data_IF_716366820742
#
_entry.id   IF_716366820742
#
_cell.length_a   1.000
_cell.length_b   1.000
_cell.length_c   1.000
_cell.angle_alpha   90.00
_cell.angle_beta   90.00
_cell.angle_gamma   90.00
#
_symmetry.space_group_name_H-M   'P 1'
#
loop_
_entity.id
_entity.type
_entity.pdbx_description
1 polymer ?
#
# COMPACT_ATOMS: atom_id res chain seq x y z
N UNK A 1 -41.29 3.30 -33.79
CA UNK A 1 -41.59 4.02 -35.49
C UNK A 1 -41.61 2.75 -36.09
N UNK A 2 -42.77 2.07 -36.39
CA UNK A 2 -42.34 1.45 -37.77
C UNK A 2 -42.00 1.79 -38.56
N UNK A 3 -41.11 1.48 -39.55
CA UNK A 3 -40.22 1.79 -41.22
C UNK A 3 -41.35 1.31 -42.32
N UNK A 4 -42.40 2.38 -42.25
CA UNK A 4 -43.41 1.96 -43.17
C UNK A 4 -42.97 3.02 -44.77
N UNK A 5 -43.27 2.20 -46.07
CA UNK A 5 -43.08 1.92 -47.59
C UNK A 5 -42.92 3.86 -47.71
N UNK A 6 -42.28 4.89 -47.42
CA UNK A 6 -41.67 6.00 -47.79
C UNK A 6 -40.79 6.95 -46.30
N UNK A 7 -40.29 6.23 -45.33
CA UNK A 7 -39.37 6.90 -44.18
C UNK A 7 -38.50 5.96 -43.94
N UNK A 8 -37.25 6.71 -44.44
CA UNK A 8 -35.99 5.81 -43.99
C UNK A 8 -36.00 5.17 -42.42
N UNK A 9 -35.65 3.66 -42.10
CA UNK A 9 -35.76 3.47 -40.50
C UNK A 9 -34.63 4.39 -39.98
N UNK A 10 -34.18 4.28 -38.39
CA UNK A 10 -33.74 5.17 -37.66
C UNK A 10 -32.80 4.10 -37.90
N UNK A 11 -31.29 4.54 -38.07
CA UNK A 11 -30.14 4.24 -37.67
C UNK A 11 -29.36 4.30 -37.00
N UNK A 12 -28.93 3.05 -35.75
CA UNK A 12 -27.98 3.63 -34.85
C UNK A 12 -26.92 3.88 -34.70
N UNK A 13 -26.12 4.96 -34.08
CA UNK A 13 -24.64 4.58 -34.46
C UNK A 13 -23.75 3.18 -33.94
N UNK A 14 -23.07 3.01 -35.04
CA UNK A 14 -22.00 2.15 -34.11
C UNK A 14 -20.23 2.61 -34.54
N UNK A 15 -19.66 2.16 -33.34
CA UNK A 15 -18.31 2.06 -33.63
C UNK A 15 -17.30 1.38 -34.25
N UNK A 16 -16.75 2.14 -35.06
CA UNK A 16 -15.82 1.56 -35.99
C UNK A 16 -14.98 0.60 -35.36
N UNK A 17 -14.19 -0.23 -35.78
CA UNK A 17 -12.94 -0.36 -35.25
C UNK A 17 -11.76 0.21 -35.10
N UNK A 18 -11.09 0.52 -34.18
CA UNK A 18 -10.56 1.19 -33.52
C UNK A 18 -9.00 1.73 -34.71
N UNK A 19 -8.84 2.33 -34.93
CA UNK A 19 -7.47 2.73 -36.14
C UNK A 19 -6.04 1.48 -35.35
N UNK A 20 -5.91 1.19 -37.19
CA UNK A 20 -4.54 0.57 -37.25
C UNK A 20 -2.79 1.00 -36.39
N UNK A 21 -3.30 2.33 -36.45
CA UNK A 21 -2.55 3.19 -35.98
C UNK A 21 -2.59 4.14 -35.13
N UNK A 22 -1.50 4.41 -33.74
CA UNK A 22 -1.85 5.24 -32.78
C UNK A 22 -1.39 7.35 -33.45
N UNK A 23 -2.40 8.12 -33.49
CA UNK A 23 -2.05 9.23 -33.97
C UNK A 23 -0.88 9.61 -33.76
N UNK A 24 -0.28 9.78 -32.30
CA UNK A 24 0.76 10.20 -32.21
C UNK A 24 1.45 9.27 -30.66
N UNK A 25 2.72 8.91 -30.87
CA UNK A 25 3.33 7.97 -29.80
C UNK A 25 4.23 8.97 -28.99
N UNK A 26 4.45 8.61 -27.70
CA UNK A 26 5.56 9.56 -26.93
C UNK A 26 6.57 9.22 -26.89
N UNK A 27 7.06 8.08 -27.84
CA UNK A 27 8.72 7.70 -27.93
C UNK A 27 8.04 7.44 -29.43
N UNK A 28 9.21 8.05 -30.15
CA UNK A 28 9.32 7.46 -31.76
C UNK A 28 9.97 5.94 -31.94
N UNK A 29 10.58 5.04 -31.14
CA UNK A 29 10.49 4.12 -31.46
C UNK A 29 10.59 3.07 -30.46
N UNK A 30 10.74 2.02 -29.52
CA UNK A 30 10.64 1.13 -28.26
C UNK A 30 9.29 0.65 -27.71
N UNK A 31 9.35 -0.15 -26.59
CA UNK A 31 8.01 -0.60 -26.13
C UNK A 31 7.21 0.06 -25.41
N UNK A 32 7.92 1.38 -24.88
CA UNK A 32 7.27 2.12 -23.52
C UNK A 32 6.27 3.09 -24.23
N UNK A 33 6.49 3.65 -25.70
CA UNK A 33 5.66 4.49 -26.16
C UNK A 33 4.37 4.15 -25.60
N UNK A 34 3.42 5.29 -25.66
CA UNK A 34 2.13 5.37 -25.49
C UNK A 34 1.43 6.75 -26.38
N UNK A 35 0.33 6.14 -26.81
CA UNK A 35 -0.52 7.20 -27.64
C UNK A 35 -2.02 7.50 -27.56
N UNK A 36 -2.67 7.93 -28.18
CA UNK A 36 -4.05 8.05 -28.64
C UNK A 36 -4.34 6.82 -29.86
N UNK A 37 -4.80 5.81 -29.71
CA UNK A 37 -5.90 5.00 -31.12
C UNK A 37 -6.91 5.95 -31.07
N UNK A 38 -7.83 6.06 -31.80
CA UNK A 38 -9.06 6.53 -32.08
C UNK A 38 -9.47 5.87 -33.00
N UNK A 39 -11.05 6.09 -33.21
CA UNK A 39 -12.16 5.27 -33.75
C UNK A 39 -13.60 6.43 -34.43
N UNK A 40 -13.91 5.90 -35.14
CA UNK A 40 -15.13 7.13 -35.67
C UNK A 40 -16.19 6.38 -35.63
N UNK A 41 -17.50 6.72 -35.14
CA UNK A 41 -18.55 6.63 -34.81
C UNK A 41 -19.54 7.09 -36.74
N UNK A 42 -19.22 5.78 -37.65
CA UNK A 42 -19.83 6.17 -38.58
C UNK A 42 -19.62 5.12 -39.13
N UNK A 43 -19.80 3.51 -38.55
CA UNK A 43 -19.87 2.24 -38.67
C UNK A 43 -21.12 1.06 -38.16
N UNK A 44 -22.54 1.58 -38.64
CA UNK A 44 -22.59 2.91 -39.41
C UNK A 44 -22.75 4.28 -38.62
N UNK A 45 -23.25 5.53 -39.28
CA UNK A 45 -23.19 6.60 -38.63
C UNK A 45 -24.96 6.50 -38.26
N UNK A 46 -25.10 7.82 -37.27
CA UNK A 46 -26.42 7.74 -36.73
C UNK A 46 -27.24 8.40 -37.75
N UNK A 47 -28.49 8.20 -38.74
CA UNK A 47 -29.06 8.77 -39.61
C UNK A 47 -30.57 8.25 -39.04
N UNK A 48 -31.44 8.85 -39.90
CA UNK A 48 -32.89 9.45 -39.28
C UNK A 48 -33.37 9.29 -37.88
N UNK A 49 -33.03 9.94 -36.96
CA UNK A 49 -33.07 10.03 -35.82
C UNK A 49 -32.87 8.73 -35.13
N UNK A 50 -32.06 7.82 -35.32
CA UNK A 50 -31.38 6.82 -34.78
C UNK A 50 -30.24 7.77 -33.32
N UNK A 51 -30.15 6.56 -32.66
CA UNK A 51 -29.10 7.04 -31.48
C UNK A 51 -27.57 7.48 -31.81
N UNK A 52 -26.84 8.44 -31.23
CA UNK A 52 -25.65 8.34 -31.19
C UNK A 52 -24.80 7.02 -30.58
N UNK A 53 -23.29 6.75 -31.26
CA UNK A 53 -22.77 5.66 -30.50
C UNK A 53 -22.73 6.04 -28.74
N UNK A 54 -23.00 4.46 -28.68
CA UNK A 54 -22.72 4.65 -26.68
C UNK A 54 -21.30 4.59 -26.37
N UNK A 55 -21.20 5.54 -25.34
CA UNK A 55 -19.98 5.81 -24.57
C UNK A 55 -19.93 4.85 -23.79
N UNK A 56 -19.03 3.74 -24.02
CA UNK A 56 -17.89 2.69 -23.25
C UNK A 56 -18.36 3.30 -21.79
N UNK A 57 -18.86 2.41 -20.49
CA UNK A 57 -18.62 2.35 -19.57
C UNK A 57 -16.94 2.44 -18.94
N UNK A 58 -16.89 3.63 -17.88
CA UNK A 58 -15.61 3.86 -17.54
C UNK A 58 -14.54 4.60 -18.18
N UNK A 59 -15.28 5.35 -19.20
CA UNK A 59 -14.01 5.99 -20.34
C UNK A 59 -14.24 7.47 -19.54
N UNK A 60 -15.43 7.97 -19.11
CA UNK A 60 -14.92 9.47 -18.73
C UNK A 60 -14.58 9.12 -17.25
N UNK A 61 -14.49 8.28 -16.50
CA UNK A 61 -13.44 8.17 -14.82
C UNK A 61 -12.39 7.88 -15.51
N UNK A 62 -11.77 7.33 -16.64
CA UNK A 62 -10.25 7.22 -16.96
C UNK A 62 -9.69 8.13 -17.64
N UNK A 63 -10.66 9.16 -18.45
CA UNK A 63 -10.30 10.85 -18.66
C UNK A 63 -10.25 11.39 -17.00
N UNK A 64 -10.91 11.28 -16.47
CA UNK A 64 -11.16 12.07 -15.27
C UNK A 64 -9.75 11.62 -14.20
N UNK A 65 -9.42 10.58 -14.21
CA UNK A 65 -8.15 9.75 -13.73
C UNK A 65 -6.83 10.66 -14.84
N UNK A 66 -6.92 10.19 -16.01
CA UNK A 66 -5.64 10.89 -16.77
C UNK A 66 -5.31 12.25 -16.12
N UNK A 67 -6.79 12.85 -16.16
CA UNK A 67 -6.92 14.81 -16.20
C UNK A 67 -5.99 14.84 -14.40
N UNK A 68 -6.37 14.26 -13.69
CA UNK A 68 -5.87 14.54 -12.46
C UNK A 68 -4.09 13.95 -12.71
N UNK A 69 -3.72 13.20 -13.78
CA UNK A 69 -2.19 12.38 -13.53
C UNK A 69 -1.83 13.97 -14.24
N UNK A 70 -2.51 14.03 -15.55
CA UNK A 70 -1.97 15.54 -16.38
C UNK A 70 -1.88 17.07 -15.26
N UNK A 71 -2.35 16.90 -14.30
CA UNK A 71 -2.49 18.35 -13.66
C UNK A 71 -1.59 17.90 -12.54
N UNK A 72 -1.03 16.95 -11.84
CA UNK A 72 0.06 17.13 -11.02
C UNK A 72 1.30 16.89 -11.74
N UNK A 73 1.32 16.58 -12.39
CA UNK A 73 2.74 16.27 -13.13
C UNK A 73 2.76 17.85 -13.93
N UNK A 74 2.15 18.40 -13.99
CA UNK A 74 2.56 19.89 -14.44
C UNK A 74 2.93 20.87 -12.87
N UNK A 75 1.85 20.50 -12.09
CA UNK A 75 2.27 21.03 -10.76
C UNK A 75 3.94 20.79 -10.66
N UNK A 76 4.72 19.64 -10.59
CA UNK A 76 5.61 19.18 -10.48
C UNK A 76 6.62 19.41 -11.14
N UNK A 77 6.46 20.36 -12.49
CA UNK A 77 7.56 20.86 -13.74
C UNK A 77 8.60 19.51 -13.96
N UNK A 78 7.38 18.11 -13.82
CA UNK A 78 8.19 17.13 -15.03
C UNK A 78 8.25 17.08 -16.39
N UNK A 79 9.16 17.72 -16.73
CA UNK A 79 9.02 18.37 -18.24
C UNK A 79 9.12 16.60 -18.85
N UNK A 80 9.69 16.11 -18.44
CA UNK A 80 9.96 14.30 -19.27
C UNK A 80 8.74 13.71 -19.09
N UNK A 81 7.78 13.88 -17.78
CA UNK A 81 6.47 12.85 -17.46
C UNK A 81 5.14 13.72 -18.27
N UNK A 82 5.79 14.81 -18.84
CA UNK A 82 4.74 15.99 -19.96
C UNK A 82 4.52 14.77 -21.10
N UNK A 83 5.75 14.69 -21.61
CA UNK A 83 5.80 14.05 -23.25
C UNK A 83 5.03 12.65 -22.65
N UNK A 84 4.86 12.02 -22.30
CA UNK A 84 4.49 10.35 -21.90
C UNK A 84 3.08 10.76 -21.77
N UNK A 85 2.00 11.78 -21.25
CA UNK A 85 1.13 12.24 -20.68
C UNK A 85 -0.35 12.30 -21.86
N UNK A 86 -1.25 12.06 -21.83
CA UNK A 86 -2.44 12.27 -22.62
C UNK A 86 -2.43 14.37 -22.73
N UNK A 87 -2.78 14.73 -23.59
CA UNK A 87 -3.09 15.99 -24.07
C UNK A 87 -4.32 16.25 -23.72
N UNK A 88 -4.60 17.41 -23.21
CA UNK A 88 -6.28 17.85 -23.07
C UNK A 88 -7.04 17.57 -24.00
N UNK A 89 -6.72 17.19 -25.78
CA UNK A 89 -7.94 16.79 -26.92
C UNK A 89 -7.45 15.56 -26.65
N UNK A 90 -6.85 14.98 -26.43
CA UNK A 90 -6.52 13.01 -26.14
C UNK A 90 -7.70 12.46 -24.59
N UNK A 91 -7.39 13.36 -24.13
CA UNK A 91 -8.75 13.34 -22.89
C UNK A 91 -9.94 13.14 -23.08
N UNK A 92 -10.06 14.36 -23.67
CA UNK A 92 -11.49 14.92 -24.40
C UNK A 92 -11.56 13.60 -25.25
N UNK A 93 -11.19 12.98 -26.16
CA UNK A 93 -11.20 12.08 -26.95
C UNK A 93 -11.73 10.79 -26.27
N UNK A 94 -10.91 10.35 -25.12
CA UNK A 94 -11.17 9.28 -24.14
C UNK A 94 -12.78 9.26 -23.69
N UNK A 95 -12.88 10.37 -22.94
CA UNK A 95 -13.85 11.07 -22.54
C UNK A 95 -15.50 10.51 -23.29
N UNK A 96 -15.50 11.08 -24.74
CA UNK A 96 -16.47 10.79 -25.27
C UNK A 96 -15.78 9.49 -26.35
N UNK A 97 -15.24 8.35 -26.17
CA UNK A 97 -15.56 7.12 -26.25
C UNK A 97 -15.10 7.43 -27.71
N UNK A 98 -14.74 8.01 -28.42
CA UNK A 98 -13.53 8.19 -30.00
C UNK A 98 -11.70 7.90 -29.59
N UNK A 99 -11.44 7.85 -28.53
CA UNK A 99 -10.37 7.81 -28.12
C UNK A 99 -9.62 6.56 -27.36
N UNK A 100 -8.59 6.19 -27.11
CA UNK A 100 -7.60 5.27 -26.42
C UNK A 100 -6.26 5.30 -26.12
N UNK A 101 -6.26 5.12 -24.66
CA UNK A 101 -4.72 5.74 -24.34
C UNK A 101 -4.15 3.98 -24.55
N UNK A 102 -3.35 3.91 -25.72
CA UNK A 102 -2.57 2.73 -26.34
C UNK A 102 -1.52 2.36 -26.44
N UNK A 103 -0.27 1.23 -25.86
CA UNK A 103 0.75 1.27 -26.06
C UNK A 103 0.83 1.40 -27.86
N UNK A 104 2.34 2.47 -28.08
CA UNK A 104 2.63 2.37 -29.65
C UNK A 104 3.98 2.17 -30.03
N UNK A 105 3.74 2.06 -31.55
CA UNK A 105 5.75 2.28 -32.05
C UNK A 105 6.12 0.92 -31.26
N UNK A 106 6.41 0.11 -31.88
CA UNK A 106 7.23 -1.05 -31.24
C UNK A 106 8.35 -1.20 -33.14
N UNK A 107 8.82 0.00 -33.12
CA UNK A 107 9.74 0.39 -33.76
C UNK A 107 10.94 -0.04 -33.45
N UNK A 108 11.99 -0.79 -33.72
CA UNK A 108 13.14 -0.92 -33.59
C UNK A 108 14.14 0.66 -33.52
N UNK A 109 14.59 0.82 -31.93
CA UNK A 109 15.38 2.27 -32.08
C UNK A 109 16.96 1.70 -32.21
N UNK A 110 17.64 2.19 -33.21
CA UNK A 110 18.67 2.12 -33.27
C UNK A 110 19.74 2.86 -32.07
N UNK A 111 19.29 3.36 -30.84
CA UNK A 111 19.87 3.84 -29.94
C UNK A 111 19.57 2.99 -28.75
N UNK A 112 18.24 2.74 -28.58
CA UNK A 112 18.13 1.49 -27.50
C UNK A 112 19.04 0.28 -27.47
N UNK A 113 19.74 0.54 -26.69
CA UNK A 113 20.80 -0.33 -26.69
C UNK A 113 20.40 -1.60 -25.47
N UNK A 114 20.25 -2.67 -25.78
CA UNK A 114 19.53 -3.71 -24.76
C UNK A 114 20.63 -4.10 -24.07
N UNK A 115 20.72 -4.62 -22.67
CA UNK A 115 21.90 -5.54 -22.19
C UNK A 115 22.15 -6.76 -22.85
N UNK A 116 23.23 -7.02 -23.68
CA UNK A 116 23.64 -8.81 -23.94
C UNK A 116 23.31 -9.50 -22.85
N UNK A 117 23.12 -10.68 -23.41
CA UNK A 117 23.30 -12.04 -22.41
C UNK A 117 24.63 -12.06 -21.53
N UNK A 118 25.41 -11.89 -22.01
CA UNK A 118 26.81 -11.35 -21.32
C UNK A 118 26.86 -10.45 -20.51
N UNK A 119 26.54 -9.60 -20.88
CA UNK A 119 26.65 -7.88 -20.09
C UNK A 119 25.44 -8.62 -18.83
N UNK A 120 24.40 -8.77 -19.09
CA UNK A 120 23.34 -9.65 -18.15
C UNK A 120 23.52 -10.40 -17.19
N UNK A 121 24.44 -11.70 -17.52
CA UNK A 121 25.35 -12.55 -16.82
C UNK A 121 26.34 -11.73 -15.56
N UNK A 122 27.20 -10.89 -16.53
CA UNK A 122 28.67 -10.24 -15.18
C UNK A 122 27.64 -9.51 -14.29
N UNK A 123 26.53 -8.63 -14.52
CA UNK A 123 25.55 -7.96 -13.42
C UNK A 123 24.91 -9.10 -12.73
N UNK A 124 24.42 -10.44 -13.14
CA UNK A 124 23.86 -11.17 -12.08
C UNK A 124 25.43 -11.83 -11.47
N UNK A 125 26.41 -12.01 -11.90
CA UNK A 125 27.37 -12.52 -11.03
C UNK A 125 27.73 -11.37 -10.11
N UNK A 126 28.12 -10.09 -10.62
CA UNK A 126 28.80 -9.25 -9.22
C UNK A 126 27.25 -9.53 -7.94
N UNK A 127 26.31 -9.58 -8.38
CA UNK A 127 25.02 -9.35 -7.40
C UNK A 127 24.92 -10.12 -6.21
N UNK A 128 25.85 -11.54 -7.25
CA UNK A 128 25.73 -12.76 -6.61
C UNK A 128 27.03 -12.76 -5.77
N UNK A 129 27.86 -12.32 -5.73
CA UNK A 129 29.02 -11.61 -5.24
C UNK A 129 28.92 -10.81 -3.53
N UNK A 130 27.88 -9.98 -3.56
CA UNK A 130 27.49 -9.30 -2.89
C UNK A 130 27.29 -9.84 -1.33
N UNK A 131 28.51 -9.35 -0.26
CA UNK A 131 27.87 -10.03 0.77
C UNK A 131 26.97 -8.64 1.70
N UNK A 132 26.26 -9.44 2.98
CA UNK A 132 25.46 -8.93 3.91
C UNK A 132 26.12 -7.62 4.97
N UNK A 133 27.14 -8.12 5.14
CA UNK A 133 28.42 -7.50 5.26
C UNK A 133 28.57 -6.03 5.21
N UNK A 134 28.73 -6.03 3.85
CA UNK A 134 29.17 -4.94 2.68
C UNK A 134 28.05 -3.63 2.87
N UNK A 135 26.83 -4.01 3.66
CA UNK A 135 25.69 -2.89 4.35
C UNK A 135 26.95 -2.32 5.52
N UNK A 136 27.27 -2.54 6.60
CA UNK A 136 27.93 -2.45 7.68
C UNK A 136 28.99 -2.29 7.77
N UNK A 137 30.25 -2.25 6.70
CA UNK A 137 31.57 -2.06 6.52
C UNK A 137 32.31 -1.23 7.43
N UNK A 138 31.15 -0.11 7.71
CA UNK A 138 31.49 1.18 8.49
C UNK A 138 31.33 1.25 10.29
N UNK A 139 30.59 -0.20 10.28
CA UNK A 139 30.43 -0.48 11.83
C UNK A 139 30.92 -2.43 12.02
N UNK A 140 32.17 -2.35 10.83
CA UNK A 140 32.70 -3.60 11.03
C UNK A 140 31.94 -4.65 11.09
N UNK A 141 30.72 -5.00 10.07
CA UNK A 141 30.08 -6.23 10.43
C UNK A 141 28.79 -6.04 10.92
N UNK A 142 28.64 -5.14 11.80
CA UNK A 142 27.48 -5.19 12.96
C UNK A 142 26.14 -3.88 12.52
N UNK A 143 25.32 -4.45 12.63
CA UNK A 143 23.91 -3.79 12.20
C UNK A 143 24.08 -2.27 13.14
N UNK A 144 23.75 -0.76 13.03
CA UNK A 144 24.01 0.56 13.60
C UNK A 144 22.96 0.16 14.57
N UNK A 145 22.91 1.22 15.58
CA UNK A 145 21.68 1.08 16.23
C UNK A 145 21.10 2.30 16.04
N UNK A 146 20.07 2.67 16.48
CA UNK A 146 18.95 3.60 16.13
C UNK A 146 19.60 4.81 16.50
N UNK A 147 19.45 6.24 15.38
CA UNK A 147 20.01 7.16 15.49
C UNK A 147 21.53 6.92 15.01
N UNK A 148 22.17 6.11 14.49
CA UNK A 148 23.76 5.55 14.10
C UNK A 148 23.43 5.98 12.46
N UNK A 149 24.53 6.79 12.21
CA UNK A 149 24.59 6.78 10.51
C UNK A 149 25.41 5.82 10.07
N UNK A 150 24.66 5.69 8.93
CA UNK A 150 25.03 4.28 8.38
C UNK A 150 25.76 4.67 6.64
N UNK A 151 26.58 4.14 5.99
CA UNK A 151 26.91 4.69 4.91
C UNK A 151 27.08 3.12 3.89
N UNK A 152 26.19 3.48 2.54
CA UNK A 152 26.12 2.78 1.76
C UNK A 152 26.98 3.27 0.44
N UNK A 153 27.95 1.97 -0.01
CA UNK A 153 28.86 2.29 -0.83
C UNK A 153 28.69 1.18 -2.30
N UNK A 154 28.80 1.49 -3.35
CA UNK A 154 28.83 0.67 -4.53
C UNK A 154 30.12 0.64 -5.41
N UNK A 155 30.84 0.38 -5.18
CA UNK A 155 32.08 0.50 -5.46
C UNK A 155 32.59 0.28 -7.03
N UNK A 156 33.21 1.10 -7.75
CA UNK A 156 33.41 1.55 -9.26
C UNK A 156 33.94 0.34 -9.59
N UNK A 157 34.85 -0.54 -8.63
CA UNK A 157 35.83 -1.29 -9.15
C UNK A 157 35.15 -2.67 -9.79
N UNK A 158 33.28 -3.22 -9.49
CA UNK A 158 32.54 -3.64 -9.99
C UNK A 158 32.75 -4.05 -11.41
N UNK A 159 32.96 -4.99 -11.72
CA UNK A 159 33.13 -5.83 -13.29
C UNK A 159 31.64 -5.38 -14.14
N UNK A 160 30.50 -4.89 -13.67
CA UNK A 160 29.53 -4.09 -14.18
C UNK A 160 29.43 -3.13 -14.74
N UNK A 161 30.11 -2.72 -13.35
CA UNK A 161 30.19 -1.03 -14.16
C UNK A 161 31.40 -0.76 -14.91
N UNK A 162 32.43 -1.57 -15.02
CA UNK A 162 33.71 -0.48 -15.52
C UNK A 162 33.49 -1.10 -17.04
N UNK A 163 33.23 -2.25 -17.13
CA UNK A 163 32.59 -3.13 -18.47
C UNK A 163 31.75 -2.30 -19.36
N UNK A 164 30.69 -2.65 -18.60
CA UNK A 164 28.87 -1.90 -18.86
C UNK A 164 28.70 -0.36 -18.50
N UNK A 165 28.24 -0.18 -17.70
CA UNK A 165 27.51 1.12 -17.27
C UNK A 165 28.37 2.40 -17.38
N UNK A 166 29.76 2.49 -16.56
CA UNK A 166 30.67 3.53 -16.82
C UNK A 166 31.15 4.06 -18.04
N UNK A 167 30.66 3.17 -18.87
CA UNK A 167 31.41 3.57 -20.20
C UNK A 167 30.86 3.95 -20.93
N UNK A 168 31.51 5.52 -21.32
CA UNK A 168 30.92 6.54 -21.71
C UNK A 168 30.16 6.68 -22.81
N UNK A 169 30.19 5.61 -23.99
CA UNK A 169 29.51 5.53 -25.42
C UNK A 169 28.53 4.06 -25.39
N UNK A 170 28.47 3.53 -23.93
CA UNK A 170 27.84 2.26 -23.99
C UNK A 170 26.59 2.47 -24.06
N UNK A 171 26.48 3.69 -22.83
CA UNK A 171 25.02 4.12 -22.37
C UNK A 171 24.84 5.30 -22.33
N UNK A 172 24.94 6.13 -23.42
CA UNK A 172 24.97 7.88 -23.14
C UNK A 172 23.81 8.97 -22.53
N UNK A 173 22.95 8.19 -22.64
CA UNK A 173 22.03 8.71 -21.60
C UNK A 173 21.56 8.12 -20.53
N UNK A 174 22.62 7.04 -20.43
CA UNK A 174 22.60 6.13 -18.63
C UNK A 174 22.71 6.89 -17.66
N UNK A 175 22.05 6.83 -16.61
CA UNK A 175 22.42 7.46 -15.22
C UNK A 175 22.43 6.97 -14.41
N UNK A 176 23.18 7.14 -12.91
CA UNK A 176 22.63 6.68 -11.71
C UNK A 176 22.45 7.00 -11.11
N UNK A 177 21.23 6.11 -9.96
CA UNK A 177 20.70 7.07 -9.03
C UNK A 177 20.23 5.48 -8.18
N UNK A 178 19.93 5.99 -6.49
CA UNK A 178 19.65 4.71 -5.24
C UNK A 178 18.15 4.66 -5.20
N UNK A 179 17.67 3.88 -5.67
CA UNK A 179 16.28 3.18 -4.56
C UNK A 179 16.11 2.71 -3.88
N UNK A 180 15.27 2.77 -3.25
CA UNK A 180 14.63 2.48 -1.31
C UNK A 180 13.33 0.98 -2.28
N UNK A 181 13.59 0.27 -2.07
CA UNK A 181 12.35 -0.66 -1.83
C UNK A 181 11.86 -1.17 -0.79
N UNK A 182 10.33 -1.06 -0.27
CA UNK A 182 9.93 -1.08 0.42
C UNK A 182 8.26 -1.86 -0.04
N UNK A 183 7.31 -2.55 1.47
CA UNK A 183 6.83 -3.42 1.43
C UNK A 183 5.12 -2.19 1.25
N UNK A 184 4.92 -1.45 -0.06
CA UNK A 184 3.35 -0.57 -0.41
C UNK A 184 2.38 -1.41 -0.65
N UNK A 185 2.35 -2.49 -1.35
CA UNK A 185 0.61 -3.36 -1.39
C UNK A 185 1.47 -4.55 -2.31
N UNK A 186 0.23 -5.21 -2.19
CA UNK A 186 0.54 -6.40 -2.88
C UNK A 186 0.09 -6.39 -4.24
N UNK A 187 -0.44 -5.46 -4.64
CA UNK A 187 -0.37 -4.94 -6.06
C UNK A 187 0.44 -4.60 -6.97
N UNK A 188 1.66 -3.69 -6.30
CA UNK A 188 2.92 -3.89 -6.59
C UNK A 188 3.40 -4.36 -7.73
N UNK A 189 4.27 -4.18 -9.05
CA UNK A 189 4.57 -5.03 -10.07
C UNK A 189 5.99 -5.71 -9.44
N UNK A 190 6.28 -7.17 -9.71
CA UNK A 190 7.39 -7.76 -9.07
C UNK A 190 8.50 -6.87 -9.84
N UNK A 191 8.40 -6.40 -11.02
CA UNK A 191 10.05 -5.94 -11.81
C UNK A 191 9.85 -4.09 -11.02
N UNK A 192 9.40 -4.07 -10.04
CA UNK A 192 9.22 -2.60 -9.28
C UNK A 192 11.02 -2.74 -8.61
N UNK A 193 11.32 -1.71 -9.19
CA UNK A 193 13.23 -1.16 -8.32
C UNK A 193 13.39 -0.17 -7.48
N UNK A 194 11.89 -0.08 -6.82
CA UNK A 194 12.01 1.06 -5.63
C UNK A 194 11.48 2.10 -5.96
N UNK A 195 11.13 3.67 -4.72
CA UNK A 195 11.22 4.57 -4.69
C UNK A 195 12.66 5.43 -5.17
N UNK A 196 12.79 6.01 -6.34
CA UNK A 196 14.31 6.95 -6.57
C UNK A 196 14.48 7.51 -4.82
N UNK A 197 15.56 7.74 -4.44
CA UNK A 197 15.81 8.43 -3.24
C UNK A 197 16.39 9.57 -3.33
N UNK A 198 15.33 10.51 -2.62
CA UNK A 198 16.01 12.29 -3.15
C UNK A 198 17.04 12.83 -1.82
N UNK A 199 18.14 13.16 -1.85
CA UNK A 199 19.20 13.70 -1.08
C UNK A 199 18.15 14.73 -0.31
N UNK A 200 18.26 14.81 1.11
CA UNK A 200 17.66 15.44 2.27
C UNK A 200 18.67 15.58 3.14
N UNK A 201 18.37 16.83 4.29
CA UNK A 201 19.22 16.74 5.51
C UNK A 201 19.04 15.66 6.45
N UNK A 202 18.63 14.39 6.47
CA UNK A 202 18.91 13.36 6.67
C UNK A 202 19.89 11.90 5.78
N UNK A 203 19.44 12.13 4.60
CA UNK A 203 19.61 11.13 3.70
C UNK A 203 20.60 12.10 2.65
N UNK A 204 21.84 11.72 2.46
CA UNK A 204 22.88 12.75 1.96
C UNK A 204 23.51 11.75 0.72
N UNK A 205 22.99 11.96 -0.57
CA UNK A 205 23.41 10.97 -1.64
C UNK A 205 25.01 11.93 -2.49
N UNK A 206 25.87 10.86 -2.97
CA UNK A 206 27.04 11.47 -3.25
C UNK A 206 27.44 10.32 -4.53
N UNK A 207 26.77 10.19 -5.78
CA UNK A 207 26.74 9.41 -6.42
C UNK A 207 26.55 7.92 -6.24
N UNK A 208 27.24 7.20 -5.84
CA UNK A 208 27.90 5.78 -5.93
C UNK A 208 28.05 5.62 -4.26
N UNK A 209 27.51 6.68 -3.34
CA UNK A 209 27.97 6.35 -1.77
C UNK A 209 26.36 7.21 -1.53
N UNK A 210 25.47 6.72 -0.21
CA UNK A 210 24.55 7.36 0.15
C UNK A 210 25.03 7.04 1.79
N UNK A 211 24.91 8.46 2.19
CA UNK A 211 24.78 8.05 4.35
C UNK A 211 23.32 8.73 4.68
N UNK A 212 22.81 7.94 5.52
CA UNK A 212 22.11 7.72 5.85
C UNK A 212 22.13 8.13 7.46
N UNK A 213 21.49 9.47 8.36
CA UNK A 213 22.62 9.77 9.29
C UNK A 213 21.76 9.60 10.69
N UNK A 214 20.87 8.72 10.59
CA UNK A 214 19.95 8.79 11.70
C UNK A 214 19.32 7.44 11.04
N UNK A 215 19.20 6.38 11.85
CA UNK A 215 18.42 4.84 11.25
C UNK A 215 17.24 4.28 12.36
N UNK A 216 16.26 4.64 11.59
CA UNK A 216 14.77 4.39 12.40
C UNK A 216 14.35 3.62 11.44
N UNK A 217 12.86 3.17 11.89
CA UNK A 217 12.17 2.19 11.29
C UNK A 217 11.70 2.42 10.14
N UNK A 218 11.40 3.88 9.67
CA UNK A 218 11.06 3.95 8.21
C UNK A 218 12.29 3.99 7.40
N UNK A 219 13.48 3.60 7.68
CA UNK A 219 14.43 3.34 6.81
C UNK A 219 14.83 1.89 6.47
N UNK A 220 14.56 0.98 6.66
CA UNK A 220 14.11 -0.18 6.56
C UNK A 220 13.54 -0.73 5.24
N UNK A 221 14.39 -1.18 4.81
CA UNK A 221 14.35 -1.73 2.92
C UNK A 221 15.31 -2.61 2.51
N UNK A 222 14.98 -2.43 1.18
CA UNK A 222 16.51 -2.68 0.65
C UNK A 222 16.72 -1.41 -0.16
N UNK A 223 17.75 -0.50 -0.32
CA UNK A 223 18.64 0.20 -0.71
C UNK A 223 19.04 -0.54 -2.28
N UNK A 224 19.00 0.40 -3.44
CA UNK A 224 19.60 -0.44 -4.38
C UNK A 224 20.66 1.17 -5.30
N UNK A 225 21.71 0.56 -5.70
CA UNK A 225 22.27 1.28 -6.06
C UNK A 225 22.68 0.61 -7.74
N UNK A 226 22.02 1.15 -9.04
CA UNK A 226 21.84 0.95 -10.44
C UNK A 226 22.28 1.99 -11.29
N UNK A 227 21.61 1.66 -12.41
CA UNK A 227 21.79 2.85 -13.78
C UNK A 227 19.89 1.86 -14.16
N UNK A 228 19.70 3.48 -14.60
CA UNK A 228 18.47 3.44 -15.62
C UNK A 228 19.50 3.51 -16.94
N UNK A 229 19.43 2.91 -17.90
CA UNK A 229 20.17 2.89 -19.12
C UNK A 229 19.25 3.25 -20.33
N UNK A 230 18.32 3.24 -19.81
CA UNK A 230 17.25 3.67 -20.85
C UNK A 230 15.32 3.98 -20.23
N UNK A 231 14.95 4.97 -20.75
CA UNK A 231 14.09 5.28 -19.81
C UNK A 231 12.98 3.77 -19.39
N UNK A 232 12.56 3.73 -18.09
CA UNK A 232 11.61 2.60 -17.48
C UNK A 232 13.05 1.49 -17.42
N UNK A 233 13.94 1.67 -17.40
CA UNK A 233 14.86 0.12 -17.65
C UNK A 233 16.17 0.31 -16.47
N UNK A 234 15.86 -0.48 -15.54
CA UNK A 234 17.04 -0.12 -14.52
C UNK A 234 17.07 -1.51 -14.18
N UNK A 235 19.12 -1.21 -14.45
CA UNK A 235 19.71 -2.53 -13.72
C UNK A 235 20.44 -2.03 -11.97
N UNK A 236 19.68 -2.97 -11.60
CA UNK A 236 20.25 -2.93 -10.04
C UNK A 236 21.84 -3.76 -10.36
N UNK A 237 22.86 -3.20 -9.77
CA UNK A 237 24.35 -3.03 -9.56
C UNK A 237 24.52 -3.83 -7.96
N UNK A 238 24.52 -2.82 -7.22
CA UNK A 238 24.56 -2.94 -5.87
C UNK A 238 23.07 -2.92 -5.00
N UNK A 239 22.75 -3.94 -4.18
CA UNK A 239 21.58 -3.63 -3.16
C UNK A 239 22.14 -3.96 -1.58
N UNK A 240 21.40 -3.14 -0.55
CA UNK A 240 22.02 -3.28 0.75
C UNK A 240 20.52 -3.68 1.53
N UNK A 241 20.21 -4.68 2.13
CA UNK A 241 19.31 -5.06 2.76
C UNK A 241 19.44 -4.32 4.36
N UNK A 242 18.73 -3.11 4.48
CA UNK A 242 18.90 -1.83 5.90
C UNK A 242 17.75 -2.35 6.68
N UNK A 243 18.64 -3.25 7.66
CA UNK A 243 17.42 -3.19 9.03
C UNK A 243 17.68 -2.60 10.37
N UNK A 244 16.54 -2.01 11.36
CA UNK A 244 17.42 -1.88 12.50
C UNK A 244 16.99 -3.27 13.70
N UNK A 245 18.23 -3.41 13.78
CA UNK A 245 18.53 -4.56 15.52
C UNK A 245 17.24 -4.42 16.26
N UNK A 246 17.13 -5.37 17.05
CA UNK A 246 16.47 -5.38 18.54
C UNK A 246 15.20 -4.47 18.63
N UNK A 247 14.19 -4.38 17.48
CA UNK A 247 13.09 -3.87 17.56
C UNK A 247 11.96 -4.14 18.36
N UNK A 248 11.76 -3.29 19.48
CA UNK A 248 10.93 -3.63 20.84
C UNK A 248 9.25 -4.01 20.37
N UNK A 249 8.79 -4.86 21.17
CA UNK A 249 7.16 -4.67 20.39
C UNK A 249 6.28 -5.69 21.64
N UNK A 250 5.58 -4.93 22.20
CA UNK A 250 4.43 -5.41 23.01
C UNK A 250 3.45 -5.70 22.96
N UNK A 251 3.24 -7.12 23.07
CA UNK A 251 1.43 -7.84 22.46
C UNK A 251 1.03 -8.42 23.43
N UNK A 252 -0.17 -7.94 24.12
CA UNK A 252 -1.05 -8.63 24.52
C UNK A 252 -1.18 -10.28 24.41
N UNK A 253 -1.52 -11.60 25.21
CA UNK A 253 -1.82 -12.63 24.59
C UNK A 253 -2.96 -12.97 24.48
N UNK A 254 -3.56 -13.72 23.28
CA UNK A 254 -4.79 -13.76 22.58
C UNK A 254 -5.06 -12.60 21.29
N UNK A 255 -3.86 -11.73 21.53
CA UNK A 255 -4.58 -10.90 20.42
C UNK A 255 -3.56 -11.48 18.70
N UNK A 256 -3.88 -10.87 17.71
CA UNK A 256 -3.51 -11.08 16.64
C UNK A 256 -2.07 -10.18 16.73
N UNK A 257 -0.75 -11.01 15.62
CA UNK A 257 0.27 -10.02 15.60
C UNK A 257 0.60 -10.39 14.20
N UNK A 258 1.09 -9.24 13.09
CA UNK A 258 1.48 -9.77 11.74
C UNK A 258 3.34 -9.70 11.45
N UNK A 259 4.23 -10.41 11.54
CA UNK A 259 5.30 -10.16 11.36
C UNK A 259 5.67 -9.92 9.71
N UNK A 260 6.04 -8.94 9.65
CA UNK A 260 6.60 -8.34 8.12
C UNK A 260 8.53 -9.01 7.82
N UNK A 261 8.61 -10.10 7.13
CA UNK A 261 10.14 -9.93 6.18
C UNK A 261 10.57 -8.76 5.66
N UNK A 262 10.88 -7.73 6.08
CA UNK A 262 10.86 -6.58 4.86
C UNK A 262 12.08 -6.91 3.96
N UNK A 263 11.48 -7.72 3.02
CA UNK A 263 12.35 -8.23 1.67
C UNK A 263 12.33 -8.30 0.43
N UNK A 264 10.94 -7.90 -0.04
CA UNK A 264 10.33 -7.45 -1.16
C UNK A 264 11.51 -6.60 -2.40
N UNK A 265 11.92 -6.12 -1.38
CA UNK A 265 13.56 -5.13 -2.36
C UNK A 265 14.49 -6.00 -2.48
N UNK A 266 14.54 -7.30 -2.33
CA UNK A 266 15.02 -8.39 -3.44
C UNK A 266 14.89 -9.17 -4.56
N UNK A 267 13.17 -8.87 -4.75
CA UNK A 267 12.80 -9.95 -5.33
C UNK A 267 13.39 -9.44 -7.19
N UNK A 268 13.58 -8.07 -7.75
CA UNK A 268 14.49 -7.91 -8.62
C UNK A 268 16.01 -8.31 -8.46
N UNK A 269 16.50 -8.51 -7.37
CA UNK A 269 17.99 -9.64 -7.71
C UNK A 269 17.64 -10.69 -7.61
N UNK A 270 16.69 -11.56 -7.16
CA UNK A 270 16.58 -12.67 -7.21
C UNK A 270 16.04 -13.34 -8.21
N UNK A 271 15.20 -12.10 -9.39
CA UNK A 271 14.83 -12.28 -11.07
C UNK A 271 16.32 -12.44 -11.74
N UNK A 272 16.92 -11.48 -11.18
CA UNK A 272 18.22 -11.46 -11.93
C UNK A 272 19.59 -12.36 -11.72
N UNK A 273 19.18 -13.08 -10.96
CA UNK A 273 20.07 -13.94 -10.16
C UNK A 273 19.32 -16.09 -10.39
N UNK A 274 18.65 -16.10 -11.36
CA UNK A 274 17.73 -17.33 -11.84
C UNK A 274 18.47 -18.59 -10.66
N UNK A 275 19.67 -19.08 -11.71
CA UNK A 275 20.24 -20.03 -11.46
C UNK A 275 20.98 -20.41 -9.45
N UNK A 276 20.09 -19.56 -8.66
CA UNK A 276 20.25 -20.00 -7.21
C UNK A 276 18.89 -20.14 -6.61
N UNK A 277 19.41 -20.83 -5.33
CA UNK A 277 18.50 -21.28 -4.85
C UNK A 277 18.19 -19.96 -3.68
N UNK A 278 17.02 -19.74 -3.68
CA UNK A 278 16.88 -18.37 -2.79
C UNK A 278 15.97 -19.04 -1.93
N UNK A 279 15.74 -19.10 -0.24
CA UNK A 279 14.99 -19.23 0.69
C UNK A 279 15.08 -18.35 1.68
N UNK A 280 13.42 -18.19 2.65
CA UNK A 280 13.11 -17.04 3.59
C UNK A 280 12.44 -17.80 4.79
N UNK A 281 13.18 -17.89 5.84
CA UNK A 281 12.49 -18.54 7.40
C UNK A 281 12.89 -17.38 8.13
N UNK A 282 12.14 -17.96 9.14
CA UNK A 282 12.35 -16.93 10.46
C UNK A 282 13.12 -18.08 11.54
N UNK A 283 14.11 -16.89 11.64
CA UNK A 283 14.63 -18.03 13.52
C UNK A 283 13.81 -17.19 14.27
N UNK A 284 13.92 -18.30 15.71
CA UNK A 284 13.58 -17.41 16.90
C UNK A 284 13.74 -18.32 17.78
N UNK A 285 14.39 -17.28 18.85
CA UNK A 285 14.97 -17.24 20.23
C UNK A 285 14.00 -17.01 21.04
N UNK A 286 13.64 -18.05 22.02
CA UNK A 286 12.76 -17.80 23.50
C UNK A 286 13.50 -16.82 24.68
N UNK A 287 13.00 -15.79 25.01
CA UNK A 287 13.29 -15.30 26.25
C UNK A 287 13.65 -16.18 27.85
N UNK A 288 14.07 -15.70 28.64
CA UNK A 288 14.11 -16.36 30.24
C UNK A 288 12.23 -17.09 30.46
N UNK A 289 11.72 -16.45 30.21
CA UNK A 289 10.58 -16.53 30.31
C UNK A 289 9.72 -17.40 29.45
N UNK A 290 9.76 -17.69 28.08
CA UNK A 290 10.04 -18.61 27.15
C UNK A 290 10.32 -19.97 27.94
N UNK A 291 11.78 -19.78 27.93
CA UNK A 291 12.40 -20.69 28.47
C UNK A 291 11.88 -21.50 29.31
N UNK A 292 11.58 -20.66 30.99
CA UNK A 292 10.91 -21.74 31.48
C UNK A 292 9.75 -21.88 31.58
N UNK A 293 8.41 -21.87 30.15
CA UNK A 293 7.43 -22.62 30.05
C UNK A 293 7.33 -23.51 29.16
N UNK A 294 9.19 -24.06 28.79
CA UNK A 294 9.32 -25.03 27.77
C UNK A 294 9.58 -25.06 26.22
N UNK A 295 10.03 -23.51 26.36
CA UNK A 295 9.80 -23.41 24.55
C UNK A 295 11.16 -23.48 24.14
N UNK A 296 11.71 -24.01 23.23
CA UNK A 296 13.12 -24.47 22.67
C UNK A 296 13.33 -23.20 21.21
N UNK A 297 14.31 -22.73 21.30
CA UNK A 297 15.10 -22.30 19.68
C UNK A 297 14.87 -22.75 18.70
N UNK A 298 14.40 -22.20 17.93
CA UNK A 298 13.72 -22.90 16.12
C UNK A 298 14.70 -21.82 15.20
N UNK A 299 15.81 -22.25 14.46
CA UNK A 299 16.46 -21.48 13.64
C UNK A 299 15.98 -21.60 12.19
N UNK A 300 14.80 -22.19 12.08
CA UNK A 300 13.81 -22.24 10.79
C UNK A 300 12.70 -22.88 10.56
N UNK A 301 11.95 -21.53 10.94
CA UNK A 301 10.63 -21.14 10.83
C UNK A 301 9.75 -20.71 9.78
N UNK A 302 8.70 -21.34 9.22
CA UNK A 302 7.93 -20.85 8.24
C UNK A 302 8.83 -20.72 6.68
N UNK A 303 9.58 -22.07 6.75
CA UNK A 303 10.33 -22.00 5.40
C UNK A 303 9.82 -21.97 4.18
N UNK A 304 10.05 -21.30 3.35
CA UNK A 304 9.56 -21.29 1.81
C UNK A 304 10.86 -21.19 1.04
N UNK A 305 11.39 -21.82 0.01
CA UNK A 305 11.88 -21.70 -0.95
C UNK A 305 11.16 -20.91 -2.05
N UNK A 306 11.62 -19.72 -2.54
CA UNK A 306 11.64 -18.62 -3.25
C UNK A 306 11.89 -18.92 -4.92
N UNK A 307 11.25 -19.04 -6.15
CA UNK A 307 11.60 -19.38 -7.37
C UNK A 307 11.12 -18.13 -8.09
N UNK A 308 11.97 -18.00 -9.19
CA UNK A 308 11.56 -17.15 -10.37
C UNK A 308 10.96 -18.14 -11.30
N UNK A 309 9.22 -17.58 -11.43
CA UNK A 309 8.50 -18.03 -12.61
C UNK A 309 9.63 -18.13 -13.80
N UNK A 310 9.47 -18.71 -14.29
CA UNK A 310 9.62 -18.53 -15.86
C UNK A 310 8.40 -18.81 -16.69
N UNK A 311 7.83 -17.90 -17.08
CA UNK A 311 6.44 -17.96 -18.00
C UNK A 311 7.45 -18.28 -19.70
N UNK A 312 7.35 -19.83 -19.70
CA UNK A 312 8.04 -19.99 -20.95
C UNK A 312 7.02 -19.84 -21.79
N UNK A 313 6.93 -19.41 -22.56
CA UNK A 313 5.26 -19.44 -23.69
C UNK A 313 5.65 -20.18 -24.80
N UNK A 314 6.25 -21.92 -23.81
CA UNK A 314 6.12 -22.85 -24.42
C UNK A 314 4.82 -23.93 -23.89
N UNK A 315 3.86 -23.45 -24.57
CA UNK A 315 2.49 -24.60 -25.12
C UNK A 315 2.80 -24.94 -26.31
N UNK A 316 3.90 -25.58 -25.97
CA UNK A 316 4.09 -27.01 -27.33
C UNK A 316 3.92 -28.23 -26.54
N UNK A 317 2.96 -29.06 -26.86
CA UNK A 317 2.57 -30.43 -26.55
C UNK A 317 3.44 -30.93 -27.06
N UNK A 318 4.61 -31.46 -25.75
CA UNK A 318 5.14 -33.01 -25.94
C UNK A 318 4.83 -33.54 -24.58
N UNK A 319 4.67 -34.97 -25.47
CA UNK A 319 4.94 -36.09 -24.16
C UNK A 319 6.10 -36.61 -23.89
N UNK A 320 5.81 -37.28 -22.61
CA UNK A 320 7.32 -37.73 -22.27
C UNK A 320 8.41 -36.93 -21.86
N UNK A 321 8.80 -36.43 -20.49
CA UNK A 321 9.61 -37.06 -19.21
C UNK A 321 9.17 -36.77 -18.20
N UNK A 322 8.36 -37.70 -17.16
CA UNK A 322 8.97 -37.89 -15.76
C UNK A 322 9.71 -37.60 -15.02
N UNK A 323 10.05 -36.35 -14.71
CA UNK A 323 10.97 -35.26 -13.73
C UNK A 323 10.52 -34.75 -12.69
N UNK A 324 8.98 -35.42 -12.19
CA UNK A 324 7.88 -34.80 -11.15
C UNK A 324 8.51 -35.01 -9.99
N UNK A 325 9.70 -33.17 -9.46
CA UNK A 325 10.39 -33.78 -7.79
C UNK A 325 9.00 -33.33 -7.16
N UNK A 326 7.96 -34.16 -6.46
CA UNK A 326 7.38 -33.73 -5.23
C UNK A 326 7.97 -33.07 -4.62
N UNK A 327 8.14 -31.94 -4.89
CA UNK A 327 8.17 -31.02 -3.52
C UNK A 327 6.87 -31.25 -2.52
N UNK A 328 7.14 -31.31 -1.41
CA UNK A 328 6.20 -31.35 -0.52
C UNK A 328 6.31 -29.69 0.57
N UNK A 329 6.67 -28.87 -1.06
CA UNK A 329 6.61 -27.20 -0.39
C UNK A 329 5.33 -26.96 -1.88
N UNK A 330 4.63 -26.13 -1.21
CA UNK A 330 3.56 -24.90 -1.75
C UNK A 330 5.22 -24.02 -2.23
N UNK A 331 4.96 -23.60 -3.69
CA UNK A 331 5.83 -22.91 -4.41
C UNK A 331 5.11 -21.18 -3.94
N UNK A 332 6.23 -20.94 -3.39
CA UNK A 332 5.58 -19.18 -3.13
C UNK A 332 6.47 -17.61 -3.47
N UNK A 333 5.83 -16.40 -4.19
CA UNK A 333 6.73 -15.55 -4.02
C UNK A 333 7.09 -15.18 -2.91
N UNK A 334 8.22 -13.91 -3.03
CA UNK A 334 8.81 -13.45 -1.74
C UNK A 334 7.63 -12.55 -1.70
N UNK A 335 6.54 -11.85 -1.96
CA UNK A 335 5.34 -11.15 -2.10
C UNK A 335 4.68 -12.09 -1.04
N UNK A 336 3.94 -13.84 -0.82
CA UNK A 336 3.57 -14.28 -0.01
C UNK A 336 4.40 -14.81 1.10
N UNK A 337 6.00 -14.33 0.97
CA UNK A 337 6.37 -14.83 2.25
C UNK A 337 6.78 -13.35 3.24
N UNK A 338 6.22 -12.39 2.89
CA UNK A 338 7.02 -11.18 3.20
C UNK A 338 5.53 -10.54 4.73
N UNK A 339 4.52 -10.99 4.64
CA UNK A 339 3.97 -11.34 6.14
C UNK A 339 3.22 -12.37 6.56
N UNK A 340 3.39 -12.80 7.56
CA UNK A 340 2.94 -13.83 8.46
C UNK A 340 2.20 -13.86 9.23
N UNK A 341 0.78 -13.51 8.94
CA UNK A 341 -0.35 -13.55 10.34
C UNK A 341 0.01 -14.38 11.62
N UNK A 342 -0.26 -14.51 12.93
CA UNK A 342 -0.38 -15.06 13.95
C UNK A 342 -1.76 -14.86 14.72
N UNK A 343 -3.08 -15.25 14.20
CA UNK A 343 -4.01 -15.04 14.80
C UNK A 343 -4.20 -14.83 16.69
N UNK A 344 -3.73 -15.78 17.45
CA UNK A 344 -3.41 -15.69 19.07
C UNK A 344 -2.23 -16.13 19.41
N UNK A 345 -1.48 -14.61 19.49
CA UNK A 345 -0.19 -15.36 20.39
C UNK A 345 -0.57 -15.53 21.60
N UNK A 346 0.55 -16.58 22.27
CA UNK A 346 0.53 -17.43 23.42
C UNK A 346 1.85 -16.71 24.51
N UNK A 347 1.66 -16.19 25.39
CA UNK A 347 2.08 -16.12 26.39
C UNK A 347 3.49 -16.27 26.19
N UNK A 348 3.88 -17.97 26.05
CA UNK A 348 5.14 -18.42 25.58
C UNK A 348 5.61 -18.36 24.32
N UNK A 349 5.06 -17.03 23.51
CA UNK A 349 5.89 -17.12 22.61
C UNK A 349 7.07 -15.12 22.37
N UNK A 350 7.01 -15.63 24.00
CA UNK A 350 7.95 -14.64 24.11
C UNK A 350 9.51 -14.47 23.77
N UNK A 351 10.01 -13.48 22.97
CA UNK A 351 11.75 -14.06 22.46
C UNK A 351 11.76 -13.34 21.05
N UNK A 352 12.81 -13.79 20.83
CA UNK A 352 13.56 -12.48 19.56
C UNK A 352 13.28 -13.43 18.29
N UNK A 353 12.89 -12.94 16.94
CA UNK A 353 11.90 -13.72 15.78
C UNK A 353 13.14 -12.61 14.65
N UNK A 354 14.00 -13.42 14.02
CA UNK A 354 14.82 -12.72 13.22
C UNK A 354 14.39 -13.07 11.39
N UNK A 355 13.35 -12.49 10.49
CA UNK A 355 13.98 -12.76 9.12
C UNK A 355 14.79 -12.72 8.81
N UNK A 356 15.49 -14.31 8.18
CA UNK A 356 16.70 -14.20 7.29
C UNK A 356 15.73 -14.85 5.98
N UNK A 357 16.18 -13.83 4.50
CA UNK A 357 16.19 -14.21 3.42
C UNK A 357 18.05 -15.33 2.99
N UNK A 358 18.05 -16.18 2.82
CA UNK A 358 19.46 -17.20 2.21
C UNK A 358 19.49 -17.06 0.48
N UNK A 359 19.99 -17.33 0.37
CA UNK A 359 20.89 -17.34 -1.15
C UNK A 359 21.68 -18.24 -1.43
N UNK A 360 21.68 -19.13 -1.91
CA UNK A 360 22.56 -20.53 -2.19
C UNK A 360 22.85 -20.57 -3.78
N UNK A 361 23.97 -20.33 -3.92
CA UNK A 361 24.43 -21.04 -5.51
C UNK A 361 25.19 -22.00 -5.64
N UNK A 362 25.25 -22.57 -6.70
CA UNK A 362 26.44 -23.25 -6.65
C UNK A 362 27.84 -23.15 -7.34
N UNK A 363 29.02 -23.84 -6.12
CA UNK A 363 30.04 -23.01 -5.89
C UNK A 363 30.53 -21.66 -4.40
N UNK A 364 29.59 -21.46 -4.25
CA UNK A 364 29.45 -20.14 -3.15
C UNK A 364 29.02 -20.72 -1.97
N UNK A 365 29.46 -19.98 -0.87
CA UNK A 365 28.94 -19.98 0.60
C UNK A 365 27.41 -19.43 0.57
N UNK A 366 26.52 -19.78 1.45
CA UNK A 366 25.15 -19.57 1.77
C UNK A 366 25.76 -18.11 1.96
N UNK A 367 24.56 -17.45 1.83
CA UNK A 367 24.87 -15.93 2.28
C UNK A 367 23.42 -15.58 2.63
N UNK A 368 23.43 -15.08 4.27
CA UNK A 368 22.36 -14.83 4.77
C UNK A 368 21.92 -13.33 4.71
N UNK A 369 20.61 -12.48 4.36
CA UNK A 369 20.09 -11.22 4.46
C UNK A 369 19.22 -11.05 5.42
N UNK A 370 19.71 -10.54 6.86
CA UNK A 370 18.82 -10.36 7.77
C UNK A 370 17.89 -9.12 7.19
N UNK A 371 16.80 -8.98 7.46
CA UNK A 371 15.45 -8.85 6.45
C UNK A 371 14.94 -7.40 7.64
N UNK A 372 14.48 -8.38 8.85
CA UNK A 372 13.84 -7.89 10.17
C UNK A 372 14.49 -8.51 11.54
N UNK A 373 14.45 -7.98 12.67
CA UNK A 373 14.71 -8.44 13.61
C UNK A 373 13.78 -7.66 14.92
N UNK A 374 13.14 -8.56 15.38
CA UNK A 374 11.94 -7.98 16.65
C UNK A 374 11.82 -8.65 17.87
N UNK A 375 11.85 -7.89 19.03
CA UNK A 375 12.00 -8.39 20.11
C UNK A 375 10.65 -8.52 20.29
N UNK A 376 9.66 -10.01 20.50
CA UNK A 376 8.56 -9.89 20.86
C UNK A 376 8.14 -10.32 22.65
N UNK A 377 7.55 -9.27 23.11
CA UNK A 377 7.29 -9.28 24.39
C UNK A 377 5.39 -9.20 24.48
N UNK A 378 5.26 -10.99 25.07
CA UNK A 378 3.86 -11.68 25.26
C UNK A 378 3.39 -10.90 26.60
N UNK A 379 2.42 -10.26 26.61
CA UNK A 379 1.94 -9.83 28.46
C UNK A 379 0.67 -10.75 28.44
N UNK A 380 0.31 -11.05 29.82
CA UNK A 380 -0.80 -11.90 29.75
C UNK A 380 -1.94 -10.58 29.88
N UNK A 381 -3.50 -10.86 29.21
CA UNK A 381 -4.26 -10.66 29.06
C UNK A 381 -4.95 -9.63 30.07
N UNK A 382 -5.38 -8.51 30.36
CA UNK A 382 -5.56 -7.53 31.80
C UNK A 382 -6.70 -8.18 32.36
N UNK A 383 -6.40 -7.95 34.03
CA UNK A 383 -7.20 -8.58 34.49
C UNK A 383 -9.12 -7.97 34.62
N UNK A 384 -9.86 -8.32 34.65
CA UNK A 384 -10.98 -7.75 34.80
C UNK A 384 -11.11 -6.27 35.11
N UNK A 385 -10.75 -6.12 36.63
CA UNK A 385 -10.24 -4.85 37.00
C UNK A 385 -9.60 -3.61 36.62
N UNK A 386 -8.68 -4.57 35.83
CA UNK A 386 -8.30 -3.32 34.60
C UNK A 386 -8.60 -3.22 33.54
N UNK A 387 -9.68 -4.43 33.35
CA UNK A 387 -10.86 -4.03 32.10
C UNK A 387 -11.59 -2.70 32.09
N UNK A 388 -11.99 -2.68 32.88
CA UNK A 388 -13.27 -2.09 33.54
C UNK A 388 -12.44 -0.63 33.79
N UNK A 389 -11.66 -0.07 34.59
CA UNK A 389 -10.90 0.60 34.73
C UNK A 389 -10.10 1.71 33.41
N UNK A 390 -9.82 0.43 32.54
CA UNK A 390 -9.71 1.18 30.95
C UNK A 390 -11.04 1.43 30.31
N UNK A 391 -12.01 0.66 31.05
CA UNK A 391 -13.27 1.63 30.06
C UNK A 391 -14.17 2.36 30.79
N UNK A 392 -13.83 2.42 31.94
CA UNK A 392 -14.08 3.90 32.78
C UNK A 392 -13.50 5.05 32.24
N UNK A 393 -11.89 4.62 31.61
CA UNK A 393 -11.04 5.73 31.91
C UNK A 393 -11.67 6.15 30.07
N UNK A 394 -11.45 5.42 29.16
CA UNK A 394 -11.83 5.53 28.32
C UNK A 394 -13.16 6.33 27.88
N UNK A 395 -14.19 5.86 28.73
CA UNK A 395 -15.84 6.41 28.12
C UNK A 395 -15.81 7.34 29.39
N UNK A 396 -15.31 7.80 29.89
CA UNK A 396 -15.15 8.83 30.83
C UNK A 396 -16.09 9.89 30.51
N UNK A 397 -15.32 10.86 29.68
CA UNK A 397 -16.38 11.47 29.16
C UNK A 397 -17.95 11.64 28.68
N UNK A 398 -18.53 10.46 28.15
CA UNK A 398 -19.91 9.58 27.83
C UNK A 398 -20.70 9.73 29.12
N UNK A 399 -19.78 8.81 30.47
CA UNK A 399 -20.36 8.99 31.53
C UNK A 399 -20.87 10.59 32.12
N UNK A 400 -19.63 10.92 32.29
CA UNK A 400 -19.82 12.59 32.47
C UNK A 400 -20.93 13.26 31.76
N UNK A 401 -20.83 13.26 30.63
CA UNK A 401 -22.26 14.06 29.76
C UNK A 401 -23.67 13.11 30.32
N UNK A 402 -23.70 11.54 30.27
CA UNK A 402 -24.89 11.13 30.37
C UNK A 402 -25.13 11.69 31.83
N UNK A 403 -24.45 11.53 32.86
CA UNK A 403 -24.75 11.95 33.99
C UNK A 403 -24.91 13.57 34.56
N UNK A 404 -25.03 14.41 33.17
CA UNK A 404 -25.04 15.68 33.78
C UNK A 404 -26.37 15.50 33.09
N UNK A 405 -26.48 15.51 31.56
CA UNK A 405 -28.14 14.86 31.00
C UNK A 405 -29.34 14.41 31.83
N UNK A 406 -28.59 13.29 32.70
CA UNK A 406 -29.49 13.12 33.80
C UNK A 406 -29.68 13.85 34.82
N UNK A 407 -28.70 14.52 35.28
CA UNK A 407 -28.98 15.51 36.44
C UNK A 407 -30.02 17.01 35.46
N UNK A 408 -29.87 17.22 34.72
CA UNK A 408 -30.82 18.10 34.23
C UNK A 408 -32.38 17.06 33.70
N UNK A 409 -32.13 16.24 33.13
CA UNK A 409 -33.85 15.94 33.11
C UNK A 409 -34.45 15.68 35.12
N UNK A 410 -33.69 15.26 36.25
CA UNK A 410 -33.89 15.42 37.27
C UNK A 410 -34.86 16.77 37.68
N UNK A 411 -33.82 17.91 37.20
CA UNK A 411 -33.94 18.74 37.80
C UNK A 411 -34.94 19.81 37.35
N UNK A 412 -35.43 19.65 35.83
CA UNK A 412 -36.53 20.08 35.03
C UNK A 412 -37.66 19.03 35.45
N UNK A 413 -37.74 17.93 35.54
CA UNK A 413 -38.40 16.99 36.47
C UNK A 413 -39.29 17.85 37.91
N UNK A 414 -38.13 17.94 38.56
CA UNK A 414 -38.18 18.89 39.88
C UNK A 414 -39.22 20.25 39.96
N UNK A 415 -38.52 20.79 38.88
CA UNK A 415 -39.38 21.86 38.62
C UNK A 415 -40.64 21.99 37.99
N UNK A 416 -40.93 20.64 37.30
CA UNK A 416 -42.28 20.42 36.34
C UNK A 416 -43.37 20.19 37.69
N UNK A 417 -42.66 19.17 38.91
CA UNK A 417 -43.17 18.66 39.97
C UNK A 417 -43.80 20.22 40.53
N UNK A 418 -43.05 20.97 40.81
CA UNK A 418 -42.58 21.94 41.82
C UNK A 418 -44.05 23.21 41.31
N UNK A 419 -44.49 23.10 40.19
CA UNK A 419 -45.17 24.02 38.92
C UNK A 419 -46.29 23.62 39.12
N UNK A 420 -46.71 22.27 39.26
CA UNK A 420 -47.67 21.73 39.52
C UNK A 420 -48.18 21.68 40.77
N UNK A 421 -47.26 21.66 41.55
CA UNK A 421 -48.09 21.88 42.55
C UNK A 421 -48.38 23.50 43.40
N UNK A 422 -47.54 24.23 42.93
CA UNK A 422 -48.36 25.23 42.41
C UNK A 422 -49.61 25.68 42.01
N UNK A 423 -50.02 25.33 41.09
CA UNK A 423 -50.83 25.80 40.48
C UNK A 423 -52.33 24.82 40.87
N UNK A 424 -51.75 24.14 41.41
CA UNK A 424 -53.02 22.88 42.09
C UNK A 424 -53.09 23.67 43.81
N UNK A 425 -52.23 24.09 44.20
CA UNK A 425 -53.07 24.73 45.06
C UNK A 425 -53.71 26.19 45.73
N UNK A 426 -53.13 26.96 44.33
CA UNK A 426 -54.50 28.25 43.81
C UNK A 426 -55.00 27.86 43.29
N UNK A 427 -55.65 26.31 42.78
CA UNK A 427 -56.89 25.91 42.02
C UNK A 427 -57.57 25.69 43.70
N UNK A 428 -57.18 25.04 44.63
CA UNK A 428 -57.60 24.98 45.73
C UNK A 428 -58.04 26.15 46.88
N UNK A 429 -57.07 27.35 46.61
CA UNK A 429 -57.40 28.64 47.30
C UNK A 429 -58.79 29.21 46.51
N UNK A 430 -58.65 29.14 44.70
CA UNK A 430 -59.79 29.50 43.87
C UNK A 430 -61.04 29.04 44.85
N UNK A 431 -61.07 27.67 44.60
CA UNK A 431 -62.12 26.55 44.86
C UNK A 431 -62.97 27.13 46.62
N UNK A 432 -61.62 27.09 47.39
CA UNK A 432 -62.07 27.65 48.92
C UNK A 432 -63.03 29.10 48.87
N UNK A 433 -62.46 29.88 48.29
CA UNK A 433 -62.69 31.25 47.98
C UNK A 433 -64.44 31.00 47.53
N UNK A 434 -64.66 30.37 46.78
CA UNK A 434 -66.20 30.09 45.76
C UNK A 434 -67.18 29.20 46.98
N UNK A 435 -66.22 28.75 47.91
CA UNK A 435 -67.01 27.99 49.00
C UNK A 435 -67.58 29.22 49.76
N UNK A 436 -66.79 29.80 50.62
CA UNK A 436 -66.51 31.22 50.96
C UNK A 436 -67.96 32.08 51.06
N UNK A 437 -67.95 32.39 49.37
CA UNK A 437 -69.00 33.27 48.77
C UNK A 437 -70.16 32.85 48.52
N UNK A 438 -70.50 31.13 48.48
CA UNK A 438 -71.16 30.47 48.48
C UNK A 438 -72.25 30.78 49.70
N UNK A 439 -71.22 30.12 50.78
CA UNK A 439 -71.86 30.34 52.33
C UNK A 439 -72.20 31.85 52.42
N UNK A 440 -71.79 32.64 51.97
CA UNK A 440 -71.92 34.37 52.94
C UNK A 440 -73.46 34.23 51.81
N UNK A 441 -73.50 33.80 50.65
CA UNK A 441 -75.01 33.70 49.49
C UNK A 441 -75.93 33.68 50.30
N UNK A 442 -75.88 32.76 51.21
CA UNK A 442 -76.33 31.51 51.76
C UNK A 442 -77.21 32.54 52.87
N UNK A 443 -76.24 33.11 53.48
CA UNK A 443 -76.55 33.87 54.80
C UNK A 443 -77.31 35.80 54.39
N UNK A 444 -77.31 35.78 53.15
CA UNK A 444 -78.31 36.87 52.37
C UNK A 444 -79.47 36.17 52.59
N UNK A 445 -79.52 34.85 52.26
CA UNK A 445 -80.81 34.87 51.78
C UNK A 445 -81.70 34.43 53.05
N UNK A 446 -81.08 33.75 53.62
CA UNK A 446 -81.44 33.79 54.89
C UNK A 446 -82.00 34.76 55.80
N UNK A 447 -81.65 36.20 55.45
CA UNK A 447 -81.35 37.63 56.25
C UNK A 447 -82.72 38.19 55.55
N UNK A 448 -83.05 38.05 53.96
CA UNK A 448 -84.29 38.13 53.71
C UNK A 448 -85.48 37.83 54.56
N UNK A 449 -85.32 36.28 54.69
CA UNK A 449 -86.69 35.28 55.14
C UNK A 449 -86.86 36.05 56.71
N UNK A 450 -86.34 36.74 57.54
CA UNK A 450 -86.23 37.01 58.55
C UNK A 450 -87.11 38.22 58.48
N UNK A 451 -86.99 39.33 57.75
CA UNK A 451 -87.61 40.19 57.62
C UNK A 451 -89.10 40.42 56.72
N UNK A 452 -89.67 39.49 56.17
CA UNK A 452 -90.95 38.88 55.91
C UNK A 452 -91.26 37.99 56.61
N UNK A 453 -92.75 37.72 57.24
CA UNK A 453 -93.38 37.77 57.80
C UNK A 453 -93.41 36.40 59.32
#
# INVERSE_FOLDING_TARGET
>A
VECDAGVPCPTDGAWCPWSSTVVKCSEPCGDSGMGLRTRRCNCPAPAHGGKPCIIPSGNKETADLMNTQLKRAIVRNETASLTSLPTIADIAAIADGSGKWDSCNRKYCPYLKELTEDETKIIANDLRQQHPEAVWLWTSGKPANRLDPIGLHCSSDLRSRAEIFDKRYRFPRGHSFWTLSRSKSSRQPYYFVGIPVKDTRRLQITEDRLIIRGLDEADEGVYRFGYEYEPGRFATICYFAVYLPNKYRVVESGKPFVFSCNALGLWPVIQQTPEGMWRTYWSYEPDEKAKSLGMKPKSEMWLSVLRVMSFTDDDDDDSNTTKKYRSNFTELTLLDTEKRRIDEVKYSMSGRYTCIVEAKHDGLAARKFITNDIYLDVISPPSLNQMVLRWFRTNWKAIVFLLIVLGILTIVYMIAVKVRAGQTATLKKFAAEEEEMKKARLYTAGDIKVKTT
#
